data_IF_660894213565
#
_entry.id   IF_660894213565
#
_cell.length_a   1.000
_cell.length_b   1.000
_cell.length_c   1.000
_cell.angle_alpha   90.00
_cell.angle_beta   90.00
_cell.angle_gamma   90.00
#
_symmetry.space_group_name_H-M   'P 1'
#
loop_
_entity.id
_entity.type
_entity.pdbx_description
1 polymer ?
#
# COMPACT_ATOMS: atom_id res chain seq x y z
N UNK A 1 -39.32 47.17 -4.46
CA UNK A 1 -38.20 47.07 -4.93
C UNK A 1 -38.74 46.29 -6.11
N UNK A 2 -38.74 46.34 -7.23
CA UNK A 2 -38.79 45.81 -8.21
C UNK A 2 -37.54 44.99 -8.66
N UNK A 3 -37.29 43.47 -8.99
CA UNK A 3 -36.50 43.26 -10.03
C UNK A 3 -35.36 43.57 -10.37
N UNK A 4 -34.50 42.57 -10.77
CA UNK A 4 -33.73 42.34 -11.74
C UNK A 4 -32.90 41.05 -11.66
N UNK A 5 -33.52 40.11 -12.67
CA UNK A 5 -32.86 38.47 -12.31
C UNK A 5 -31.79 38.53 -13.40
N UNK A 6 -30.66 38.72 -13.02
CA UNK A 6 -29.56 38.59 -14.54
C UNK A 6 -29.05 37.29 -14.21
N UNK A 7 -28.95 36.17 -14.92
CA UNK A 7 -28.82 36.29 -16.60
C UNK A 7 -27.77 34.96 -16.77
N UNK A 8 -28.19 33.71 -16.95
CA UNK A 8 -27.64 32.75 -17.22
C UNK A 8 -28.10 32.23 -18.46
N UNK A 9 -26.56 32.09 -19.35
CA UNK A 9 -26.49 31.86 -20.78
C UNK A 9 -25.44 32.50 -21.45
N UNK A 10 -24.03 31.72 -21.86
CA UNK A 10 -23.68 30.25 -22.74
C UNK A 10 -22.36 30.26 -22.68
N UNK A 11 -21.92 28.78 -23.48
CA UNK A 11 -21.50 28.23 -23.99
C UNK A 11 -21.13 26.65 -24.38
N UNK A 12 -21.65 25.85 -24.75
CA UNK A 12 -21.31 24.90 -25.72
C UNK A 12 -19.85 24.68 -25.97
N UNK A 13 -19.66 23.96 -26.65
CA UNK A 13 -18.92 22.23 -26.63
C UNK A 13 -17.95 21.90 -27.49
N UNK A 14 -17.45 20.84 -26.83
CA UNK A 14 -16.95 19.79 -27.98
C UNK A 14 -15.78 19.99 -28.56
N UNK A 15 -14.66 19.14 -27.75
CA UNK A 15 -13.21 18.61 -28.74
C UNK A 15 -13.30 17.48 -29.07
N UNK A 16 -13.87 16.67 -30.03
CA UNK A 16 -13.83 15.68 -30.82
C UNK A 16 -12.00 15.27 -31.48
N UNK A 17 -11.59 14.23 -30.98
CA UNK A 17 -10.64 14.03 -31.22
C UNK A 17 -9.98 12.67 -30.62
N UNK A 18 -10.46 11.41 -31.65
CA UNK A 18 -10.03 10.37 -32.82
C UNK A 18 -8.73 8.87 -31.80
N UNK A 19 -9.25 8.21 -32.01
CA UNK A 19 -8.33 6.71 -31.66
C UNK A 19 -7.43 6.56 -32.39
N UNK A 20 -6.16 6.23 -32.22
CA UNK A 20 -5.60 4.90 -32.27
C UNK A 20 -4.11 4.48 -31.77
N UNK A 21 -4.11 3.47 -30.87
CA UNK A 21 -3.05 3.19 -30.22
C UNK A 21 -2.40 1.46 -30.71
N UNK A 22 -2.07 1.75 -31.84
CA UNK A 22 -1.27 0.33 -31.74
C UNK A 22 -0.26 0.60 -32.19
N UNK A 23 0.99 0.05 -30.97
CA UNK A 23 2.63 -0.11 -31.14
C UNK A 23 3.57 0.85 -31.48
N UNK A 24 4.16 1.45 -30.54
CA UNK A 24 5.73 0.76 -30.57
C UNK A 24 6.36 1.11 -29.11
N UNK A 25 7.27 0.07 -28.74
CA UNK A 25 8.53 0.27 -27.70
C UNK A 25 9.26 0.71 -29.12
N UNK A 26 9.87 1.84 -28.41
CA UNK A 26 11.34 2.57 -28.70
C UNK A 26 11.83 3.45 -27.66
N UNK A 27 13.20 3.12 -27.13
CA UNK A 27 13.87 3.66 -26.37
C UNK A 27 14.38 5.37 -26.47
N UNK A 28 14.49 5.95 -26.04
CA UNK A 28 15.00 7.09 -26.05
C UNK A 28 15.75 7.94 -25.13
N UNK A 29 17.25 7.46 -25.37
CA UNK A 29 18.15 8.32 -24.61
C UNK A 29 18.07 10.10 -25.26
N UNK A 30 17.34 11.23 -24.45
CA UNK A 30 17.78 12.17 -24.51
C UNK A 30 18.31 12.92 -23.90
N UNK A 31 19.66 13.54 -24.01
CA UNK A 31 20.26 14.40 -22.80
C UNK A 31 20.13 16.09 -24.01
N UNK A 32 19.13 16.24 -22.77
CA UNK A 32 19.25 17.80 -22.79
C UNK A 32 18.87 18.22 -21.35
N UNK A 33 19.59 19.32 -20.64
CA UNK A 33 19.76 19.88 -19.66
C UNK A 33 18.82 21.13 -19.39
N UNK A 34 17.63 21.23 -18.81
CA UNK A 34 17.12 22.68 -18.04
C UNK A 34 16.08 21.92 -16.94
N UNK A 35 16.80 22.70 -16.12
CA UNK A 35 16.13 22.49 -14.58
C UNK A 35 14.90 21.95 -14.03
N UNK A 36 14.85 20.36 -13.22
CA UNK A 36 14.11 19.93 -12.65
C UNK A 36 14.45 20.17 -11.25
N UNK A 37 13.88 20.78 -10.72
CA UNK A 37 14.13 21.19 -8.66
C UNK A 37 13.74 19.52 -8.73
N UNK A 38 14.76 18.49 -8.51
CA UNK A 38 14.64 17.33 -7.98
C UNK A 38 14.42 17.12 -6.49
N UNK A 39 13.13 17.53 -6.19
CA UNK A 39 12.70 16.96 -4.94
C UNK A 39 12.81 15.20 -5.29
N UNK A 40 14.30 14.86 -4.26
CA UNK A 40 14.72 13.81 -4.48
C UNK A 40 13.91 12.87 -3.79
N UNK A 41 12.67 12.12 -3.97
CA UNK A 41 12.07 10.92 -3.04
C UNK A 41 13.01 9.97 -3.78
N UNK A 42 13.66 9.66 -3.03
CA UNK A 42 14.50 8.61 -2.91
C UNK A 42 13.62 7.45 -2.73
N UNK A 43 13.74 6.81 -4.35
CA UNK A 43 12.56 5.73 -4.64
C UNK A 43 13.49 4.68 -3.66
N UNK A 44 12.57 4.22 -2.72
CA UNK A 44 12.97 3.12 -1.74
C UNK A 44 12.52 1.67 -2.43
N UNK A 45 13.45 0.96 -3.12
CA UNK A 45 13.36 -0.26 -3.44
C UNK A 45 13.15 -1.65 -2.80
N UNK A 46 11.75 -1.69 -2.29
CA UNK A 46 11.28 -3.07 -1.37
C UNK A 46 11.68 -4.34 -2.51
N UNK A 47 12.77 -4.70 -2.55
CA UNK A 47 13.14 -5.96 -3.69
C UNK A 47 13.19 -7.11 -3.16
N UNK A 48 13.50 -7.40 -1.70
CA UNK A 48 13.63 -8.78 -1.22
C UNK A 48 12.89 -8.45 0.46
N UNK A 49 12.88 -9.64 0.65
CA UNK A 49 11.63 -9.80 1.89
C UNK A 49 13.01 -9.33 3.41
N UNK A 50 14.23 -9.24 3.10
CA UNK A 50 14.68 -8.60 4.46
C UNK A 50 14.66 -6.54 4.05
N UNK A 51 14.69 -6.67 3.02
CA UNK A 51 14.22 -5.15 2.57
C UNK A 51 12.74 -4.66 3.14
N UNK A 52 11.68 -5.39 3.15
CA UNK A 52 10.67 -5.20 3.91
C UNK A 52 10.41 -5.60 5.07
N UNK A 53 11.49 -6.53 5.54
CA UNK A 53 11.44 -6.39 7.40
C UNK A 53 12.73 -5.57 7.73
N UNK A 54 13.56 -4.71 7.40
CA UNK A 54 13.96 -3.84 7.97
C UNK A 54 13.05 -2.43 7.95
N UNK A 55 12.15 -2.12 6.77
CA UNK A 55 11.22 -1.40 7.04
C UNK A 55 9.95 -1.81 7.69
N UNK A 56 9.39 -2.49 8.14
CA UNK A 56 8.73 -3.27 9.19
C UNK A 56 9.27 -3.02 10.50
N UNK A 57 10.77 -3.49 11.07
CA UNK A 57 11.43 -2.67 12.03
C UNK A 57 11.55 -1.22 12.28
N UNK A 58 11.43 -0.54 11.36
CA UNK A 58 11.56 1.00 11.24
C UNK A 58 9.74 1.45 11.36
N UNK A 59 8.97 1.42 11.17
CA UNK A 59 7.67 1.34 11.07
C UNK A 59 6.95 0.83 12.41
N UNK A 60 7.17 -0.60 12.92
CA UNK A 60 7.05 -0.81 14.19
C UNK A 60 7.99 -1.02 15.63
N UNK A 61 8.76 -0.31 15.50
CA UNK A 61 9.95 -0.36 16.61
C UNK A 61 8.90 -0.33 17.57
N UNK A 62 8.27 0.43 17.93
CA UNK A 62 7.31 0.43 19.49
C UNK A 62 6.36 -0.37 19.72
N UNK A 63 6.05 -1.14 18.31
CA UNK A 63 4.98 -2.60 18.14
C UNK A 63 5.81 -3.63 17.99
N UNK A 64 6.28 -4.44 18.45
CA UNK A 64 7.06 -5.67 17.66
C UNK A 64 6.63 -6.65 17.63
N UNK A 65 5.46 -6.77 18.08
CA UNK A 65 4.75 -7.79 17.94
C UNK A 65 3.95 -8.07 16.41
N UNK A 66 3.82 -6.76 15.79
CA UNK A 66 3.44 -6.38 14.16
C UNK A 66 4.29 -7.19 13.20
N UNK A 67 5.29 -7.30 13.84
CA UNK A 67 6.57 -7.53 13.11
C UNK A 67 6.69 -9.29 13.12
N UNK A 68 6.37 -9.90 13.83
CA UNK A 68 6.35 -11.25 14.25
C UNK A 68 5.61 -11.71 13.10
N UNK A 69 4.38 -11.11 13.61
CA UNK A 69 2.97 -11.00 13.09
C UNK A 69 2.79 -11.44 11.08
N UNK A 70 3.80 -9.61 10.76
CA UNK A 70 4.12 -10.17 9.81
C UNK A 70 5.17 -11.40 9.14
N UNK A 71 5.54 -11.91 9.64
CA UNK A 71 6.89 -13.38 9.67
C UNK A 71 5.75 -14.03 9.43
N UNK A 72 4.95 -14.16 10.31
CA UNK A 72 3.91 -15.50 10.14
C UNK A 72 3.04 -15.10 8.84
N UNK A 73 2.47 -14.31 8.87
CA UNK A 73 1.45 -13.95 7.78
C UNK A 73 2.15 -14.13 6.34
N UNK A 74 3.75 -13.76 5.92
CA UNK A 74 4.06 -13.53 4.94
C UNK A 74 5.12 -14.08 4.64
N UNK A 75 6.02 -14.43 5.75
CA UNK A 75 7.38 -14.15 5.83
C UNK A 75 8.16 -12.98 4.76
N UNK A 76 7.62 -12.04 5.43
CA UNK A 76 7.63 -10.48 4.99
C UNK A 76 7.73 -10.06 3.70
N UNK A 77 6.80 -10.70 2.39
CA UNK A 77 6.25 -10.91 1.49
C UNK A 77 5.65 -10.03 1.43
N UNK A 78 5.76 -8.52 0.73
CA UNK A 78 4.34 -7.79 -0.05
C UNK A 78 3.90 -8.67 -1.44
N UNK A 79 5.24 -8.69 -2.25
CA UNK A 79 4.79 -9.38 -3.76
C UNK A 79 5.51 -10.39 -4.40
N UNK A 80 4.41 -11.38 -5.06
CA UNK A 80 5.20 -11.70 -5.99
C UNK A 80 6.12 -11.87 -6.97
N UNK A 81 7.03 -12.96 -7.62
CA UNK A 81 7.36 -12.33 -9.09
C UNK A 81 7.67 -12.28 -10.00
N UNK A 82 5.93 -11.51 -10.02
CA UNK A 82 5.23 -10.61 -11.03
C UNK A 82 4.67 -9.24 -10.63
N UNK A 83 4.97 -8.86 -9.21
CA UNK A 83 4.72 -7.56 -8.76
C UNK A 83 3.63 -7.37 -8.49
N UNK A 84 2.51 -8.54 -8.05
CA UNK A 84 1.16 -8.39 -7.44
C UNK A 84 1.23 -8.64 -6.19
N UNK A 85 0.41 -7.94 -5.33
CA UNK A 85 0.06 -8.28 -4.33
C UNK A 85 0.34 -9.71 -3.80
N UNK A 86 0.86 -10.40 -2.85
CA UNK A 86 0.57 -11.76 -2.48
C UNK A 86 -0.72 -12.24 -1.79
N UNK A 87 -1.13 -13.45 -1.87
CA UNK A 87 -2.71 -13.59 -1.65
C UNK A 87 -2.53 -14.71 -0.87
N UNK A 88 -3.25 -14.67 0.32
CA UNK A 88 -3.24 -16.00 0.87
C UNK A 88 -3.46 -17.68 0.66
N UNK A 89 -2.90 -18.50 1.03
CA UNK A 89 -3.41 -19.76 0.46
C UNK A 89 -4.78 -20.34 0.92
N UNK A 90 -4.97 -19.67 2.26
CA UNK A 90 -6.45 -20.47 2.70
C UNK A 90 -7.26 -19.61 2.16
N UNK A 91 -7.78 -18.16 1.84
CA UNK A 91 -8.02 -16.87 1.85
C UNK A 91 -7.66 -15.82 0.87
N UNK A 92 -8.52 -16.05 -0.57
CA UNK A 92 -7.34 -15.33 -1.63
C UNK A 92 -7.62 -13.74 -1.24
N UNK A 93 -8.55 -13.36 -0.34
CA UNK A 93 -8.90 -12.02 -0.46
C UNK A 93 -7.78 -11.34 0.77
N UNK A 94 -6.95 -12.10 1.40
CA UNK A 94 -6.11 -12.02 2.11
C UNK A 94 -4.67 -11.15 1.27
N UNK A 95 -4.52 -9.90 1.54
CA UNK A 95 -3.41 -9.27 0.77
C UNK A 95 -2.35 -8.98 1.46
N UNK A 96 -1.21 -8.93 0.79
CA UNK A 96 0.34 -8.46 1.25
C UNK A 96 0.92 -8.98 2.52
N UNK A 97 1.74 -8.21 3.15
CA UNK A 97 2.97 -8.63 4.64
C UNK A 97 2.18 -8.46 5.35
N UNK A 98 0.75 -8.23 5.50
CA UNK A 98 -0.03 -8.15 7.10
C UNK A 98 -1.18 -9.19 6.21
N UNK A 99 -1.34 -9.74 5.78
CA UNK A 99 -2.49 -10.78 5.15
C UNK A 99 -3.64 -9.96 5.61
N UNK A 100 -3.59 -8.50 5.07
CA UNK A 100 -5.54 -7.85 5.12
C UNK A 100 -6.62 -8.36 3.98
N UNK A 101 -7.59 -8.84 5.01
CA UNK A 101 -8.27 -9.51 4.09
C UNK A 101 -9.57 -8.11 3.77
N UNK A 102 -9.06 -8.02 2.21
CA UNK A 102 -9.79 -6.76 1.63
C UNK A 102 -11.06 -7.09 1.49
N UNK A 103 -12.18 -7.73 1.37
CA UNK A 103 -13.66 -8.29 1.78
C UNK A 103 -13.72 -7.77 3.06
N UNK A 104 -13.18 -7.35 4.04
CA UNK A 104 -13.59 -6.54 4.99
C UNK A 104 -12.95 -5.11 5.62
N UNK A 105 -11.78 -4.70 4.74
CA UNK A 105 -11.07 -3.66 5.00
C UNK A 105 -10.72 -2.62 3.73
N UNK A 106 -10.96 -3.45 2.90
CA UNK A 106 -11.25 -2.87 1.38
C UNK A 106 -11.59 -1.28 1.71
N UNK A 107 -12.84 -1.62 1.77
CA UNK A 107 -13.75 0.03 1.69
C UNK A 107 -13.16 1.03 2.54
N UNK A 108 -13.14 0.24 4.21
CA UNK A 108 -12.50 1.45 4.98
C UNK A 108 -10.88 1.56 5.01
N UNK A 109 -10.29 1.08 4.48
CA UNK A 109 -9.21 1.70 3.74
C UNK A 109 -9.04 2.48 2.57
N UNK A 110 -9.87 2.44 1.44
CA UNK A 110 -10.19 3.62 0.64
C UNK A 110 -10.72 4.76 1.01
N UNK A 111 -11.39 4.35 2.23
CA UNK A 111 -12.28 6.19 2.65
C UNK A 111 -11.34 6.65 3.62
N UNK A 112 -9.93 5.97 4.11
CA UNK A 112 -8.86 6.71 4.15
C UNK A 112 -7.74 6.87 3.51
N UNK A 113 -8.31 6.84 2.11
CA UNK A 113 -7.33 7.21 1.39
C UNK A 113 -5.75 6.20 1.25
N UNK A 114 -5.74 5.06 2.01
CA UNK A 114 -5.25 3.89 2.06
C UNK A 114 -4.90 2.98 0.92
N UNK A 115 -3.72 2.35 0.55
CA UNK A 115 -3.94 1.12 -0.76
C UNK A 115 -2.99 0.37 0.31
N UNK A 116 -3.94 -0.70 0.60
CA UNK A 116 -3.42 -2.48 0.77
C UNK A 116 -3.13 -2.75 0.37
N UNK A 117 -2.67 -3.16 -0.89
CA UNK A 117 -1.93 -3.55 -1.94
C UNK A 117 -0.67 -3.37 -2.52
N UNK A 118 -0.28 -1.86 -1.49
CA UNK A 118 0.86 -1.31 -1.53
C UNK A 118 1.86 -1.90 -0.37
N UNK A 119 2.63 -1.70 -0.25
CA UNK A 119 3.92 -2.39 1.20
C UNK A 119 3.63 -0.75 2.09
N UNK A 120 3.40 0.00 1.88
CA UNK A 120 3.46 1.12 2.77
C UNK A 120 1.77 0.65 3.28
N UNK A 121 0.60 1.20 2.01
CA UNK A 121 -0.17 1.13 2.77
C UNK A 121 -0.80 0.08 3.31
N UNK A 122 -0.29 -1.31 3.10
CA UNK A 122 -0.45 -2.63 4.30
C UNK A 122 -0.08 -2.56 5.40
N UNK A 123 1.32 -1.47 5.73
CA UNK A 123 1.77 -1.36 6.81
C UNK A 123 0.95 -0.87 7.55
N UNK A 124 0.36 0.59 7.03
CA UNK A 124 -0.31 1.54 7.71
C UNK A 124 -1.31 1.24 7.91
N UNK A 125 -1.75 0.48 7.59
CA UNK A 125 -3.27 -0.39 7.55
C UNK A 125 -2.97 -1.25 8.79
N UNK A 126 -2.06 -2.44 8.54
CA UNK A 126 -2.33 -3.10 9.47
C UNK A 126 -1.91 -2.57 11.41
N UNK A 127 -1.28 -1.49 11.09
CA UNK A 127 -1.43 -0.36 12.34
C UNK A 127 -2.45 -0.13 12.62
N UNK A 128 -3.10 0.17 12.06
CA UNK A 128 -4.80 0.68 12.50
C UNK A 128 -5.34 -0.41 12.67
N UNK A 129 -5.39 -1.48 12.39
CA UNK A 129 -6.36 -2.49 12.64
C UNK A 129 -5.94 -3.33 14.33
N UNK A 130 -4.37 -3.21 14.48
CA UNK A 130 -3.59 -3.09 15.94
C UNK A 130 -3.81 -2.51 16.71
N UNK A 131 -4.21 -1.11 16.58
CA UNK A 131 -4.58 -0.18 17.16
C UNK A 131 -5.97 -0.15 17.76
N UNK A 132 -6.91 -0.84 16.63
CA UNK A 132 -8.74 -0.70 16.52
C UNK A 132 -8.44 -2.30 17.69
N UNK A 133 -7.84 -3.29 17.20
CA UNK A 133 -8.74 -4.71 17.78
C UNK A 133 -7.57 -5.19 18.40
N UNK A 134 -6.43 -4.77 19.17
CA UNK A 134 -5.31 -5.38 18.91
C UNK A 134 -4.93 -6.67 17.71
N UNK A 135 -4.21 -7.58 18.16
CA UNK A 135 -3.37 -9.00 17.46
C UNK A 135 -4.68 -9.59 17.03
N UNK A 136 -6.05 -9.08 17.36
CA UNK A 136 -7.48 -10.08 16.63
C UNK A 136 -7.63 -10.30 15.56
N UNK A 137 -7.13 -9.57 14.63
CA UNK A 137 -7.31 -10.05 13.04
C UNK A 137 -6.15 -11.33 12.55
N UNK A 138 -5.84 -11.68 13.12
CA UNK A 138 -4.34 -12.36 13.30
C UNK A 138 -4.66 -13.70 13.65
N UNK A 139 -5.95 -14.00 14.45
CA UNK A 139 -5.90 -14.72 15.24
C UNK A 139 -5.36 -15.95 14.46
N UNK A 140 -5.62 -16.55 13.62
CA UNK A 140 -5.75 -17.54 12.68
C UNK A 140 -3.93 -17.94 12.63
N UNK A 141 -3.28 -16.89 12.42
CA UNK A 141 -1.53 -17.10 12.58
C UNK A 141 -1.09 -17.53 14.49
N UNK A 142 -2.18 -16.92 14.95
CA UNK A 142 -1.71 -16.83 16.69
C UNK A 142 -0.81 -18.00 16.96
N UNK A 143 -1.34 -19.38 16.34
CA UNK A 143 0.24 -20.59 16.91
C UNK A 143 1.49 -20.22 16.68
N UNK A 144 1.42 -19.51 15.73
CA UNK A 144 3.63 -18.84 15.53
C UNK A 144 3.42 -17.45 15.82
N UNK A 145 3.16 -16.62 15.88
CA UNK A 145 3.36 -15.36 16.55
C UNK A 145 3.34 -15.43 17.59
N UNK A 146 2.52 -16.35 18.62
CA UNK A 146 2.16 -15.88 19.98
C UNK A 146 3.50 -16.53 21.01
N UNK A 147 4.64 -17.36 20.25
CA UNK A 147 5.64 -17.83 20.63
C UNK A 147 6.88 -17.08 20.95
N UNK A 148 6.20 -15.49 20.49
CA UNK A 148 7.73 -14.95 20.96
C UNK A 148 7.66 -14.19 21.98
N UNK A 149 8.81 -14.25 22.78
CA UNK A 149 8.71 -13.67 24.17
C UNK A 149 9.03 -11.74 24.17
N UNK A 150 8.28 -10.99 24.40
CA UNK A 150 8.11 -9.56 24.07
C UNK A 150 9.76 -8.84 24.53
N UNK A 151 10.86 -9.65 25.00
CA UNK A 151 12.03 -9.04 25.51
C UNK A 151 12.74 -9.29 24.47
N UNK A 152 12.90 -10.73 23.64
CA UNK A 152 13.29 -10.91 22.40
C UNK A 152 13.00 -10.06 20.62
N UNK A 153 11.50 -9.55 20.94
CA UNK A 153 10.99 -8.68 19.78
C UNK A 153 11.95 -7.89 19.73
N UNK A 154 12.21 -7.04 20.53
CA UNK A 154 12.96 -5.65 20.99
C UNK A 154 14.66 -5.62 20.60
N UNK A 155 15.47 -6.90 20.02
CA UNK A 155 16.49 -7.45 19.71
C UNK A 155 17.03 -8.30 18.14
N UNK A 156 15.96 -8.14 17.68
CA UNK A 156 15.76 -8.96 16.90
C UNK A 156 15.56 -8.02 14.94
#
# INVERSE_FOLDING_TARGET
>A
MLELTTGVVFLMSSIYGSGQSDNHIQSINATTEAGQIATTTEIRSFSTSTDVKTYLHEQYFDTPILIEIARCESEFRQFDKDGKPIRGRANAADVGVMQINEFYHADTARNMGINIRTLEGNVAFGRYLYEKYGSSPWSASKPCWSKAKIGDLARR
#
